data_IF_749131613599
#
_entry.id   IF_749131613599
#
_cell.length_a   1.000
_cell.length_b   1.000
_cell.length_c   1.000
_cell.angle_alpha   90.00
_cell.angle_beta   90.00
_cell.angle_gamma   90.00
#
_symmetry.space_group_name_H-M   'P 1'
#
loop_
_entity.id
_entity.type
_entity.pdbx_description
1 polymer ?
#
# COMPACT_ATOMS: atom_id res chain seq x y z
N UNK A 1 -16.20 18.28 103.44
CA UNK A 1 -17.02 17.69 102.74
C UNK A 1 -16.11 17.59 101.50
N UNK A 2 -15.41 18.99 101.04
CA UNK A 2 -13.87 19.08 100.11
C UNK A 2 -12.88 18.14 99.85
N UNK A 3 -12.97 17.73 100.59
CA UNK A 3 -11.28 16.87 100.78
C UNK A 3 -11.65 15.48 99.98
N UNK A 4 -12.77 14.51 100.04
CA UNK A 4 -12.89 13.64 100.10
C UNK A 4 -13.30 13.39 98.29
N UNK A 5 -13.73 14.30 97.60
CA UNK A 5 -14.20 14.82 96.00
C UNK A 5 -12.44 14.33 95.36
N UNK A 6 -11.68 15.09 95.99
CA UNK A 6 -10.42 15.39 95.44
C UNK A 6 -9.84 14.17 94.77
N UNK A 7 -9.69 13.15 96.05
CA UNK A 7 -9.21 12.00 95.72
C UNK A 7 -9.75 11.04 94.50
N UNK A 8 -11.13 11.35 94.24
CA UNK A 8 -12.32 10.57 93.71
C UNK A 8 -11.58 10.73 92.11
N UNK A 9 -11.78 12.71 92.06
CA UNK A 9 -10.78 13.01 90.61
C UNK A 9 -9.45 12.32 90.15
N UNK A 10 -8.53 12.37 90.96
CA UNK A 10 -7.91 12.23 90.67
C UNK A 10 -7.24 10.98 90.06
N UNK A 11 -8.37 9.84 90.68
CA UNK A 11 -8.08 8.26 90.45
C UNK A 11 -8.50 8.15 88.87
N UNK A 12 -9.69 9.08 88.38
CA UNK A 12 -10.09 9.21 87.79
C UNK A 12 -9.69 9.23 86.47
N UNK A 13 -8.38 10.28 86.38
CA UNK A 13 -7.93 10.57 85.59
C UNK A 13 -6.63 9.88 84.57
N UNK A 14 -6.05 8.96 85.53
CA UNK A 14 -5.09 7.55 85.35
C UNK A 14 -5.23 6.74 84.05
N UNK A 15 -6.86 6.61 84.14
CA UNK A 15 -7.36 5.42 82.92
C UNK A 15 -7.28 5.63 81.80
N UNK A 16 -7.53 7.41 81.69
CA UNK A 16 -7.49 7.97 80.41
C UNK A 16 -6.15 8.00 79.29
N UNK A 17 -5.30 7.24 79.86
CA UNK A 17 -3.78 7.35 79.79
C UNK A 17 -3.74 6.06 78.42
N UNK A 18 -4.54 5.50 78.38
CA UNK A 18 -3.92 4.33 77.04
C UNK A 18 -4.88 5.25 76.01
N UNK A 19 -4.33 4.82 75.46
CA UNK A 19 -4.24 4.93 73.44
C UNK A 19 -4.52 6.51 73.19
N UNK A 20 -3.24 7.11 72.58
CA UNK A 20 -3.44 8.07 71.27
C UNK A 20 -1.73 8.25 71.20
N UNK A 21 -1.50 6.80 70.73
CA UNK A 21 -0.07 7.09 70.17
C UNK A 21 -0.40 6.17 68.50
N UNK A 22 -1.46 6.35 68.00
CA UNK A 22 -1.95 6.13 66.76
C UNK A 22 -1.78 6.64 65.74
N UNK A 23 -0.92 7.82 65.23
CA UNK A 23 -0.57 8.48 64.16
C UNK A 23 0.55 8.68 63.62
N UNK A 24 1.73 8.17 64.70
CA UNK A 24 3.48 8.31 64.60
C UNK A 24 4.12 7.51 63.84
N UNK A 25 3.75 6.12 64.71
CA UNK A 25 3.65 4.90 64.53
C UNK A 25 3.58 4.12 63.31
N UNK A 26 2.35 4.03 62.75
CA UNK A 26 1.82 3.33 61.70
C UNK A 26 2.10 4.51 60.28
N UNK A 27 2.94 5.82 60.30
CA UNK A 27 3.55 6.67 59.90
C UNK A 27 4.70 5.30 59.55
N UNK A 28 6.33 5.46 60.70
CA UNK A 28 7.02 4.60 60.67
C UNK A 28 6.54 3.19 59.72
N UNK A 29 5.96 2.80 60.18
CA UNK A 29 5.42 1.21 59.85
C UNK A 29 5.18 1.40 58.34
N UNK A 30 5.04 2.32 57.41
CA UNK A 30 4.31 2.56 56.31
C UNK A 30 5.70 2.50 55.85
N UNK A 31 6.64 3.56 56.19
CA UNK A 31 7.92 3.63 55.39
C UNK A 31 8.76 2.63 55.36
N UNK A 32 8.76 1.62 56.55
CA UNK A 32 9.66 0.71 56.42
C UNK A 32 8.63 -0.81 55.91
N UNK A 33 7.44 -0.46 55.89
CA UNK A 33 6.72 -1.39 54.95
C UNK A 33 6.63 -1.80 53.52
N UNK A 34 7.29 0.21 52.91
CA UNK A 34 7.21 -0.01 51.75
C UNK A 34 8.69 0.01 50.68
N UNK A 35 9.66 0.46 52.14
CA UNK A 35 10.98 -0.36 51.64
C UNK A 35 11.22 -1.86 51.38
N UNK A 36 10.41 -2.48 52.94
CA UNK A 36 11.09 -3.84 52.81
C UNK A 36 9.61 -3.97 51.36
N UNK A 37 8.79 -3.83 51.07
CA UNK A 37 8.31 -4.40 49.76
C UNK A 37 9.29 -4.20 48.25
N UNK A 38 9.50 -2.51 48.61
CA UNK A 38 10.47 -2.19 47.03
C UNK A 38 12.14 -3.57 47.54
N UNK A 39 12.10 -3.54 48.31
CA UNK A 39 13.64 -4.84 48.82
C UNK A 39 13.09 -6.03 47.79
N UNK A 40 11.96 -6.85 48.45
CA UNK A 40 10.85 -7.39 47.89
C UNK A 40 10.98 -8.02 46.10
N UNK A 41 10.35 -6.66 45.83
CA UNK A 41 10.45 -6.51 44.88
C UNK A 41 11.86 -6.58 43.74
N UNK A 42 12.42 -6.42 44.10
CA UNK A 42 14.46 -6.44 43.52
C UNK A 42 14.89 -7.81 43.74
N UNK A 43 14.63 -8.38 45.08
CA UNK A 43 15.27 -9.55 45.03
C UNK A 43 15.35 -10.72 43.64
N UNK A 44 15.41 -11.67 43.72
CA UNK A 44 16.01 -12.59 42.87
C UNK A 44 14.46 -13.25 42.91
N UNK A 45 14.40 -13.75 43.82
CA UNK A 45 12.87 -13.95 43.90
C UNK A 45 11.64 -13.15 43.66
N UNK A 46 11.63 -11.94 43.66
CA UNK A 46 10.67 -10.81 43.62
C UNK A 46 10.34 -10.68 42.07
N UNK A 47 11.79 -11.04 40.89
CA UNK A 47 11.79 -10.65 39.97
C UNK A 47 11.79 -12.08 38.96
N UNK A 48 11.68 -13.26 40.00
CA UNK A 48 11.30 -14.31 39.19
C UNK A 48 9.75 -14.96 39.21
N UNK A 49 9.36 -14.35 40.74
CA UNK A 49 7.97 -14.89 40.83
C UNK A 49 7.15 -13.54 39.18
N UNK A 50 7.61 -12.76 39.44
CA UNK A 50 7.10 -11.36 38.51
C UNK A 50 7.58 -11.80 36.98
N UNK A 51 8.48 -12.56 36.87
CA UNK A 51 8.73 -13.30 35.41
C UNK A 51 7.17 -14.33 35.05
N UNK A 52 7.54 -15.25 36.10
CA UNK A 52 6.33 -16.80 36.07
C UNK A 52 5.13 -16.11 36.31
N UNK A 53 4.79 -15.04 36.75
CA UNK A 53 3.30 -14.21 36.76
C UNK A 53 3.13 -13.36 35.23
N UNK A 54 4.47 -13.17 34.53
CA UNK A 54 3.77 -12.48 33.24
C UNK A 54 3.86 -14.01 32.42
N UNK A 55 5.09 -14.86 32.47
CA UNK A 55 4.73 -16.15 31.53
C UNK A 55 3.63 -17.15 31.71
N UNK A 56 2.61 -16.43 32.44
CA UNK A 56 1.07 -16.88 32.42
C UNK A 56 0.70 -16.23 31.05
N UNK A 57 -0.33 -16.88 29.86
CA UNK A 57 -1.09 -16.16 29.23
C UNK A 57 -1.84 -15.69 29.01
N UNK A 58 -2.54 -15.94 29.92
CA UNK A 58 -4.20 -15.12 30.43
C UNK A 58 -3.32 -13.42 30.83
N UNK A 59 -2.51 -13.13 31.68
CA UNK A 59 -1.80 -12.16 32.30
C UNK A 59 -0.81 -11.62 30.52
N UNK A 60 -0.31 -12.50 30.26
CA UNK A 60 0.10 -11.77 28.77
C UNK A 60 -0.60 -11.38 27.72
N UNK A 61 -1.94 -11.59 27.64
CA UNK A 61 -2.99 -11.58 26.65
C UNK A 61 -3.48 -9.91 27.95
N UNK A 62 -3.64 -9.61 28.60
CA UNK A 62 -4.07 -8.31 29.42
C UNK A 62 -2.74 -7.34 29.28
N UNK A 63 -1.54 -7.73 29.10
CA UNK A 63 -0.54 -7.26 29.02
C UNK A 63 -0.53 -6.42 27.83
N UNK A 64 -0.87 -7.07 26.91
CA UNK A 64 -0.42 -6.69 25.45
C UNK A 64 -1.86 -6.00 25.16
N UNK A 65 -2.71 -6.29 25.44
CA UNK A 65 -3.91 -5.34 25.17
C UNK A 65 -4.14 -3.71 25.63
N UNK A 66 -2.60 -3.02 26.32
CA UNK A 66 -2.66 -1.79 26.08
C UNK A 66 -2.58 -1.19 24.64
N UNK A 67 -4.29 -1.07 23.80
CA UNK A 67 -4.54 -0.74 22.64
C UNK A 67 -4.08 0.34 21.85
N UNK A 68 -3.67 1.50 23.08
CA UNK A 68 -3.02 2.80 22.54
C UNK A 68 -1.34 2.52 22.54
N UNK A 69 -1.10 1.86 23.14
CA UNK A 69 0.79 1.92 23.11
C UNK A 69 1.09 0.66 21.93
N UNK A 70 -0.13 -0.14 21.60
CA UNK A 70 0.53 -1.46 21.05
C UNK A 70 -0.19 -0.53 19.34
N UNK A 71 -0.79 0.42 19.26
CA UNK A 71 -1.25 0.71 18.41
C UNK A 71 -0.30 1.94 17.67
N UNK A 72 0.29 2.85 18.54
CA UNK A 72 1.19 3.43 18.40
C UNK A 72 2.79 3.28 18.05
N UNK A 73 2.51 1.85 18.62
CA UNK A 73 4.02 0.97 18.73
C UNK A 73 4.15 0.43 16.94
N UNK A 74 3.01 -0.29 16.57
CA UNK A 74 2.80 -0.40 15.03
C UNK A 74 2.71 0.49 14.18
N UNK A 75 2.02 1.49 14.20
CA UNK A 75 1.99 2.72 13.65
C UNK A 75 3.60 3.64 13.09
N UNK A 76 4.86 4.05 14.21
CA UNK A 76 5.57 4.20 14.42
C UNK A 76 6.90 3.32 13.90
N UNK A 77 6.05 2.08 14.07
CA UNK A 77 7.18 1.04 13.80
C UNK A 77 6.82 0.42 12.41
N UNK A 78 5.74 0.44 11.63
CA UNK A 78 5.48 0.89 10.15
C UNK A 78 5.55 1.54 9.25
N UNK A 79 5.41 2.93 9.77
CA UNK A 79 5.85 3.76 9.05
C UNK A 79 7.66 4.68 8.96
N UNK A 80 8.14 3.98 9.69
CA UNK A 80 10.07 4.12 10.62
C UNK A 80 10.58 3.38 8.80
N UNK A 81 11.78 4.16 8.49
CA UNK A 81 12.93 3.72 7.49
C UNK A 81 12.96 2.64 8.25
N UNK A 82 13.30 1.52 9.21
CA UNK A 82 13.47 0.34 9.48
C UNK A 82 12.35 -0.44 9.20
N UNK A 83 11.39 -0.15 9.21
CA UNK A 83 10.05 -1.11 8.04
C UNK A 83 10.19 -0.89 6.61
N UNK A 84 10.66 0.20 6.12
CA UNK A 84 10.37 0.76 4.73
C UNK A 84 11.69 -0.47 4.23
N UNK A 85 12.86 -0.74 5.10
CA UNK A 85 14.04 -2.02 4.55
C UNK A 85 13.22 -2.70 4.78
N UNK A 86 13.24 -3.49 6.17
CA UNK A 86 12.12 -4.35 6.34
C UNK A 86 11.78 -5.23 5.31
N UNK A 87 10.23 -4.21 4.65
CA UNK A 87 10.03 -4.58 3.44
C UNK A 87 10.39 -4.60 2.15
N UNK A 88 11.31 -3.92 2.22
CA UNK A 88 11.89 -4.13 0.93
C UNK A 88 13.08 -5.40 0.97
N UNK A 89 13.69 -5.45 1.67
CA UNK A 89 14.15 -6.93 2.06
C UNK A 89 13.40 -8.14 1.89
N UNK A 90 12.13 -8.12 2.25
CA UNK A 90 11.27 -9.17 2.39
C UNK A 90 10.51 -9.31 0.98
N UNK A 91 10.24 -7.97 0.19
CA UNK A 91 9.73 -8.32 -0.87
C UNK A 91 10.85 -8.88 -2.17
N UNK A 92 12.18 -9.38 -1.83
CA UNK A 92 13.23 -9.93 -2.37
C UNK A 92 12.79 -11.15 -2.31
N UNK A 93 12.56 -12.07 -1.06
CA UNK A 93 12.43 -13.03 -1.44
C UNK A 93 11.03 -13.62 -1.96
N UNK A 94 11.00 -14.80 -3.25
CA UNK A 94 10.33 -15.19 -4.01
C UNK A 94 8.66 -15.42 -3.52
N UNK A 95 8.92 -16.22 -2.44
CA UNK A 95 7.64 -16.97 -1.55
C UNK A 95 6.91 -15.59 -0.95
N UNK A 96 7.58 -15.12 -0.25
CA UNK A 96 6.58 -13.71 0.11
C UNK A 96 5.98 -13.07 -1.34
N UNK A 97 6.90 -12.75 -2.15
CA UNK A 97 6.81 -11.68 -3.07
C UNK A 97 5.74 -12.45 -4.32
N UNK A 98 5.22 -13.73 -4.10
CA UNK A 98 4.09 -14.57 -4.95
C UNK A 98 3.17 -14.26 -4.18
N UNK A 99 2.94 -14.74 -2.96
CA UNK A 99 2.03 -14.97 -2.17
C UNK A 99 1.25 -13.04 -1.97
N UNK A 100 1.96 -12.18 -1.93
CA UNK A 100 1.68 -10.74 -2.12
C UNK A 100 0.86 -10.42 -3.19
N UNK A 101 1.87 -11.05 -4.33
CA UNK A 101 1.51 -10.81 -5.39
C UNK A 101 0.01 -11.40 -5.95
N UNK A 102 -0.41 -12.67 -5.43
CA UNK A 102 -1.64 -13.96 -5.33
C UNK A 102 -2.56 -13.04 -4.74
N UNK A 103 -2.41 -12.36 -3.31
CA UNK A 103 -3.41 -11.76 -2.47
C UNK A 103 -3.57 -10.39 -3.23
N UNK A 104 -3.03 -9.42 -4.01
CA UNK A 104 -3.68 -8.21 -4.68
C UNK A 104 -4.28 -8.53 -6.23
N UNK A 105 -3.91 -10.19 -6.53
CA UNK A 105 -4.11 -10.38 -7.94
C UNK A 105 -5.63 -9.51 -8.09
N UNK A 106 -6.59 -9.72 -7.65
CA UNK A 106 -7.81 -9.07 -8.28
C UNK A 106 -8.15 -7.67 -8.27
N UNK A 107 -7.49 -6.91 -6.87
CA UNK A 107 -7.44 -5.39 -7.19
C UNK A 107 -6.87 -4.88 -7.59
N UNK A 108 -5.75 -5.76 -8.15
CA UNK A 108 -4.83 -5.21 -8.97
C UNK A 108 -5.20 -5.36 -10.73
N UNK A 109 -5.73 -6.29 -10.71
CA UNK A 109 -6.38 -6.59 -11.91
C UNK A 109 -7.63 -5.26 -12.64
N UNK A 110 -8.63 -5.53 -11.28
CA UNK A 110 -9.03 -4.22 -11.05
C UNK A 110 -9.07 -2.69 -11.40
N UNK A 111 -7.81 -2.61 -10.99
CA UNK A 111 -6.96 -1.16 -10.87
C UNK A 111 -6.48 -1.09 -12.87
N UNK A 112 -5.77 -2.33 -13.16
CA UNK A 112 -5.39 -2.00 -14.27
C UNK A 112 -6.79 -1.64 -15.23
N UNK A 113 -7.72 -2.30 -15.29
CA UNK A 113 -8.76 -2.43 -16.02
C UNK A 113 -9.15 -0.75 -16.08
N UNK A 114 -9.17 -0.01 -14.87
CA UNK A 114 -9.75 0.79 -14.49
C UNK A 114 -8.80 1.81 -15.04
N UNK A 115 -7.68 1.65 -14.81
CA UNK A 115 -6.53 2.35 -15.52
C UNK A 115 -6.75 2.57 -17.20
N UNK A 116 -6.98 1.09 -17.93
CA UNK A 116 -7.05 1.46 -18.95
C UNK A 116 -7.92 2.37 -19.82
N UNK A 117 -9.26 2.33 -18.95
CA UNK A 117 -10.42 3.68 -19.15
C UNK A 117 -10.21 5.41 -18.65
N UNK A 118 -8.53 5.08 -18.11
CA UNK A 118 -7.89 6.66 -18.22
C UNK A 118 -7.67 7.42 -19.27
N UNK A 119 -7.69 8.55 -19.26
CA UNK A 119 -7.00 9.18 -20.69
C UNK A 119 -5.47 9.11 -20.32
N UNK A 120 -5.05 9.64 -19.28
CA UNK A 120 -3.76 9.63 -19.37
C UNK A 120 -2.66 8.59 -19.22
N UNK A 121 -3.13 7.64 -18.74
CA UNK A 121 -2.98 5.87 -18.86
C UNK A 121 -2.84 5.94 -20.10
N UNK A 122 -3.96 6.15 -21.02
CA UNK A 122 -4.14 5.76 -22.07
C UNK A 122 -3.24 6.50 -23.04
N UNK A 123 -2.79 7.94 -23.05
CA UNK A 123 -2.22 8.12 -23.48
C UNK A 123 -0.31 7.68 -23.59
N UNK A 124 0.19 7.30 -22.35
CA UNK A 124 1.22 6.90 -21.99
C UNK A 124 1.20 5.41 -22.44
N UNK A 125 0.27 4.76 -23.11
CA UNK A 125 0.01 3.50 -23.94
C UNK A 125 0.03 3.77 -25.37
N UNK A 126 -0.31 4.63 -26.11
CA UNK A 126 0.16 5.07 -27.27
C UNK A 126 1.68 5.67 -27.53
N UNK A 127 1.84 6.51 -26.38
CA UNK A 127 3.49 6.32 -26.49
C UNK A 127 4.46 5.09 -26.26
N UNK A 128 3.81 4.21 -25.70
CA UNK A 128 3.89 2.86 -26.03
C UNK A 128 4.48 2.19 -27.37
N UNK A 129 3.08 2.21 -27.69
CA UNK A 129 2.48 1.65 -29.04
C UNK A 129 3.74 2.50 -30.18
N UNK A 130 3.80 3.57 -30.32
CA UNK A 130 4.97 4.39 -30.48
C UNK A 130 6.78 3.60 -30.91
N UNK A 131 7.08 2.77 -29.98
CA UNK A 131 8.36 2.24 -29.71
C UNK A 131 8.19 1.35 -30.89
N UNK A 132 9.95 1.68 -31.47
CA UNK A 132 10.26 1.56 -33.04
C UNK A 132 10.10 -0.29 -32.79
N UNK A 133 10.11 -0.71 -31.81
CA UNK A 133 10.24 -2.59 -32.05
C UNK A 133 8.88 -2.79 -32.19
N UNK A 134 7.50 -2.30 -31.62
CA UNK A 134 6.35 -2.68 -32.08
C UNK A 134 6.00 -2.08 -33.47
N UNK A 135 6.49 -0.99 -33.96
CA UNK A 135 6.20 -0.45 -35.03
C UNK A 135 7.01 -1.18 -36.26
N UNK A 136 8.02 -1.74 -36.19
CA UNK A 136 8.31 -3.46 -36.12
C UNK A 136 7.11 -4.43 -36.82
N UNK A 137 7.09 -4.72 -35.84
CA UNK A 137 5.89 -6.04 -35.96
C UNK A 137 4.75 -5.09 -36.68
N UNK A 138 4.74 -4.07 -36.21
CA UNK A 138 3.29 -4.04 -37.04
C UNK A 138 3.64 -3.58 -38.70
N UNK A 139 4.60 -2.98 -39.29
CA UNK A 139 5.25 -2.84 -40.17
C UNK A 139 5.37 -4.54 -41.07
N UNK A 140 4.98 -5.73 -40.35
CA UNK A 140 5.49 -7.15 -40.96
C UNK A 140 4.19 -7.52 -40.95
N UNK A 141 2.91 -6.91 -39.85
CA UNK A 141 1.60 -7.45 -39.94
C UNK A 141 1.23 -6.81 -41.40
N UNK A 142 1.56 -5.19 -41.64
CA UNK A 142 1.11 -4.84 -43.01
C UNK A 142 1.24 -5.81 -43.91
N UNK A 143 2.89 -6.32 -44.13
CA UNK A 143 3.36 -6.75 -45.46
C UNK A 143 2.69 -8.05 -45.25
N UNK A 144 2.03 -9.06 -44.49
CA UNK A 144 1.50 -10.03 -44.29
C UNK A 144 0.97 -10.40 -45.46
N UNK A 145 0.51 -11.74 -45.76
CA UNK A 145 -0.19 -12.54 -46.78
C UNK A 145 -1.71 -12.03 -46.69
N UNK A 146 -2.13 -12.11 -45.52
CA UNK A 146 -3.23 -12.06 -45.15
C UNK A 146 -3.83 -10.54 -45.12
N UNK A 147 -2.81 -9.25 -44.89
CA UNK A 147 -3.36 -7.65 -44.60
C UNK A 147 -3.30 -7.46 -46.94
N UNK A 148 -2.27 -8.12 -47.10
CA UNK A 148 -2.26 -8.19 -48.35
C UNK A 148 -3.30 -8.62 -49.26
N UNK A 149 -4.06 -9.31 -49.18
CA UNK A 149 -5.32 -10.26 -49.77
C UNK A 149 -6.43 -9.28 -49.55
N UNK A 150 -6.43 -8.63 -48.23
CA UNK A 150 -8.00 -7.60 -47.63
C UNK A 150 -7.60 -6.35 -48.72
N UNK A 151 -5.87 -5.65 -49.04
CA UNK A 151 -5.76 -4.62 -49.08
C UNK A 151 -6.09 -4.86 -50.75
N UNK A 152 -5.73 -5.72 -51.42
CA UNK A 152 -6.25 -6.11 -52.57
C UNK A 152 -7.30 -6.07 -52.82
N UNK A 153 -8.11 -6.67 -52.17
CA UNK A 153 -9.88 -6.48 -52.17
C UNK A 153 -10.28 -4.79 -51.89
N UNK A 154 -9.90 -4.18 -50.90
CA UNK A 154 -10.04 -2.81 -50.96
C UNK A 154 -9.61 -2.15 -52.41
N UNK A 155 -8.22 -2.70 -52.85
CA UNK A 155 -7.85 -1.62 -53.79
C UNK A 155 -9.11 -1.60 -55.19
N UNK A 156 -9.78 -3.25 -55.29
CA UNK A 156 -10.47 -3.55 -56.20
C UNK A 156 -11.58 -2.85 -56.34
N UNK A 157 -12.43 -2.80 -55.25
CA UNK A 157 -13.58 -1.82 -53.95
C UNK A 157 -13.41 -0.75 -54.48
N UNK A 158 -12.28 0.03 -55.12
CA UNK A 158 -11.78 1.04 -54.68
C UNK A 158 -11.81 1.24 -55.98
N UNK A 159 -11.50 0.83 -57.38
CA UNK A 159 -11.11 0.77 -58.63
C UNK A 159 -12.91 0.73 -59.28
N UNK A 160 -13.53 0.20 -58.90
CA UNK A 160 -14.86 0.11 -58.66
C UNK A 160 -15.48 0.97 -58.86
N UNK A 161 -15.44 2.04 -58.17
CA UNK A 161 -16.18 3.42 -57.43
C UNK A 161 -16.33 4.24 -58.95
N UNK A 162 -17.32 4.65 -59.18
CA UNK A 162 -17.87 5.42 -60.19
C UNK A 162 -16.79 6.65 -60.69
N UNK A 163 -16.53 7.28 -59.31
CA UNK A 163 -15.30 8.55 -59.40
C UNK A 163 -13.92 7.82 -59.71
N UNK A 164 -13.85 6.99 -59.68
CA UNK A 164 -12.39 6.43 -60.00
C UNK A 164 -12.55 5.89 -61.46
N UNK A 165 -13.66 5.27 -62.03
CA UNK A 165 -13.90 4.57 -63.17
C UNK A 165 -13.87 6.46 -64.18
N UNK A 166 -14.40 7.16 -63.87
CA UNK A 166 -14.84 8.65 -64.45
C UNK A 166 -12.72 8.88 -64.63
N UNK A 167 -12.34 9.58 -63.06
CA UNK A 167 -11.23 10.02 -63.38
C UNK A 167 -10.04 9.03 -64.55
N UNK A 168 -10.34 7.33 -64.23
CA UNK A 168 -9.59 6.69 -65.09
C UNK A 168 -9.40 7.24 -66.44
N UNK A 169 -10.86 7.10 -66.49
CA UNK A 169 -11.43 7.32 -68.27
C UNK A 169 -10.92 8.40 -68.76
N UNK A 170 -10.87 10.29 -67.50
CA UNK A 170 -10.05 10.98 -68.11
C UNK A 170 -8.86 10.85 -68.34
N UNK A 171 -8.01 10.55 -67.51
CA UNK A 171 -6.63 10.06 -67.82
C UNK A 171 -6.07 9.45 -69.29
N UNK A 172 -7.22 8.38 -69.47
CA UNK A 172 -7.07 7.89 -71.12
C UNK A 172 -7.09 8.25 -72.06
N UNK A 173 -8.50 9.11 -72.27
CA UNK A 173 -8.59 10.31 -73.34
C UNK A 173 -7.63 11.33 -73.16
N UNK A 174 -6.81 11.75 -72.02
CA UNK A 174 -5.92 12.57 -71.93
C UNK A 174 -4.67 11.78 -72.82
N UNK A 175 -4.29 10.71 -72.19
CA UNK A 175 -3.06 10.07 -72.88
C UNK A 175 -3.08 10.14 -74.48
N UNK A 176 -4.98 9.59 -74.83
CA UNK A 176 -5.12 9.44 -76.37
C UNK A 176 -4.30 10.46 -77.08
N UNK A 177 -5.11 11.51 -76.60
CA UNK A 177 -4.82 13.10 -76.55
C UNK A 177 -3.32 13.39 -77.36
N UNK A 178 -2.76 13.34 -76.19
CA UNK A 178 -1.32 13.33 -76.11
C UNK A 178 -0.47 12.58 -76.96
N UNK A 179 -0.57 11.14 -77.51
CA UNK A 179 -0.26 10.14 -78.29
C UNK A 179 -0.95 10.42 -79.86
N UNK A 180 -2.16 11.19 -80.24
CA UNK A 180 -2.48 11.60 -81.47
C UNK A 180 -1.78 13.13 -81.60
N UNK A 181 -1.53 14.09 -80.93
CA UNK A 181 -0.68 15.17 -81.13
C UNK A 181 0.69 14.95 -81.64
N UNK A 182 1.33 14.15 -80.74
CA UNK A 182 2.32 13.84 -81.11
C UNK A 182 2.49 12.71 -82.25
N UNK A 183 1.85 12.38 -83.04
CA UNK A 183 1.74 11.73 -84.39
C UNK A 183 1.10 12.62 -85.65
N UNK A 184 1.09 13.60 -85.49
CA UNK A 184 0.79 15.38 -86.06
C UNK A 184 2.02 15.50 -86.03
N UNK A 185 3.08 15.48 -85.72
CA UNK A 185 4.56 16.22 -85.50
C UNK A 185 5.54 15.31 -86.37
N UNK A 186 5.37 13.87 -86.51
CA UNK A 186 5.93 12.81 -86.94
C UNK A 186 5.49 12.51 -88.50
N UNK A 187 4.28 13.16 -89.14
CA UNK A 187 3.79 13.01 -90.36
C UNK A 187 3.87 14.30 -91.16
N UNK A 188 4.51 14.93 -89.77
CA UNK A 188 5.02 16.47 -90.99
C UNK A 188 6.05 16.56 -91.37
N UNK A 189 7.17 15.94 -91.05
CA UNK A 189 8.49 15.39 -90.98
C UNK A 189 8.80 15.07 -91.98
N UNK A 190 8.36 14.10 -93.03
CA UNK A 190 8.41 13.14 -93.89
C UNK A 190 7.96 13.85 -95.44
#
# INVERSE_FOLDING_TARGET
MFKKYSIVLLLSLSILSGCSAGETAQQMDYDQTKKMVVDILKTDDGKKAIRDVIGDEEIKENLVMNEDAVTKTIEKTLVSDKASKFWTEKFKDPDFAETMAKSMKAENQKLLKDLMKDPDYRKMMVELLQDPAIESDLKNVLKSTEYREHLLEVMQESMDTPEFKKKFQEMLDKAAKEAASGIEVQTIQL
#
